data_IF_976590509459
#
_entry.id   IF_976590509459
#
_cell.length_a   1.000
_cell.length_b   1.000
_cell.length_c   1.000
_cell.angle_alpha   90.00
_cell.angle_beta   90.00
_cell.angle_gamma   90.00
#
_symmetry.space_group_name_H-M   'P 1'
#
loop_
_entity.id
_entity.type
_entity.pdbx_description
1 polymer ?
#
# COMPACT_ATOMS: atom_id res chain seq x y z
N UNK A 1 9.34 60.49 31.89
CA UNK A 1 8.73 61.34 29.99
C UNK A 1 9.81 60.21 29.03
N UNK A 2 9.37 59.67 28.22
CA UNK A 2 9.77 58.80 27.32
C UNK A 2 9.96 57.21 27.49
N UNK A 3 9.54 56.61 27.42
CA UNK A 3 8.76 55.54 25.83
C UNK A 3 9.42 54.17 26.31
N UNK A 4 8.92 53.00 26.51
CA UNK A 4 8.05 52.47 26.25
C UNK A 4 8.06 51.74 25.02
N UNK A 5 8.49 50.37 25.11
CA UNK A 5 9.02 49.49 24.15
C UNK A 5 7.68 48.58 24.13
N UNK A 6 6.73 48.74 23.11
CA UNK A 6 5.61 47.68 23.06
C UNK A 6 6.39 46.20 22.68
N UNK A 7 5.94 45.16 23.12
CA UNK A 7 5.88 43.85 23.04
C UNK A 7 5.08 43.97 21.25
N UNK A 8 5.82 43.94 20.11
CA UNK A 8 4.87 43.72 19.64
C UNK A 8 5.07 42.27 19.71
N UNK A 9 3.88 41.43 19.62
CA UNK A 9 3.18 40.00 19.49
C UNK A 9 4.29 39.32 18.24
N UNK A 10 5.00 38.05 19.03
CA UNK A 10 5.51 37.25 17.99
C UNK A 10 3.78 36.43 17.78
N UNK A 11 3.93 36.38 16.02
CA UNK A 11 3.21 35.12 15.58
C UNK A 11 3.38 33.31 16.23
N UNK A 12 1.93 33.20 17.25
CA UNK A 12 1.88 31.84 17.26
C UNK A 12 2.23 30.56 15.95
N UNK A 13 3.58 31.05 14.62
CA UNK A 13 3.38 29.85 14.35
C UNK A 13 4.02 29.12 15.25
N UNK A 14 3.42 27.77 15.26
CA UNK A 14 3.88 26.37 15.30
C UNK A 14 4.70 26.12 14.40
N UNK A 15 6.13 26.27 14.64
CA UNK A 15 7.11 25.62 13.86
C UNK A 15 6.63 23.99 13.29
N UNK A 16 7.08 23.68 12.20
CA UNK A 16 6.67 22.89 11.50
C UNK A 16 7.35 21.58 12.00
N UNK A 17 6.09 20.48 12.01
CA UNK A 17 6.84 19.33 13.42
C UNK A 17 7.96 19.07 12.90
N UNK A 18 9.59 18.56 13.25
CA UNK A 18 10.53 18.24 13.00
C UNK A 18 9.94 17.12 12.08
N UNK A 19 10.22 16.30 11.04
CA UNK A 19 9.99 15.37 10.09
C UNK A 19 10.08 14.38 11.05
N UNK A 20 9.31 13.07 10.69
CA UNK A 20 9.29 12.11 11.23
C UNK A 20 11.37 11.72 11.42
N UNK A 21 11.48 11.21 12.91
CA UNK A 21 13.19 10.23 12.33
C UNK A 21 13.14 9.48 11.15
N UNK A 22 13.74 9.78 10.42
CA UNK A 22 13.89 9.20 8.80
C UNK A 22 14.87 7.91 9.07
N UNK A 23 14.40 6.77 9.68
CA UNK A 23 14.94 5.52 9.26
C UNK A 23 13.97 4.54 9.52
N UNK A 24 13.10 4.26 8.11
CA UNK A 24 12.57 3.08 8.78
C UNK A 24 12.43 1.94 7.45
N UNK A 25 13.17 1.04 7.80
CA UNK A 25 13.64 -0.11 6.83
C UNK A 25 13.11 -0.07 5.36
N UNK A 26 14.24 1.15 4.35
CA UNK A 26 14.28 1.62 3.09
C UNK A 26 14.89 0.44 1.93
N UNK A 27 14.30 -0.59 1.77
CA UNK A 27 14.87 -1.60 0.89
C UNK A 27 15.31 -0.71 -0.47
N UNK A 28 16.77 -0.70 -0.83
CA UNK A 28 17.58 -0.74 -1.89
C UNK A 28 17.14 -1.47 -3.07
N UNK A 29 16.40 -1.30 -3.78
CA UNK A 29 16.18 -2.71 -5.47
C UNK A 29 16.77 -1.62 -6.46
N UNK A 30 18.17 -1.63 -6.62
CA UNK A 30 18.70 -0.89 -8.16
C UNK A 30 18.32 0.27 -8.14
N UNK A 31 18.42 1.20 -7.33
CA UNK A 31 18.46 2.78 -6.83
C UNK A 31 16.91 2.91 -6.74
N UNK A 32 15.75 2.08 -6.38
CA UNK A 32 14.70 2.44 -6.08
C UNK A 32 14.42 2.12 -4.24
N UNK A 33 14.13 2.89 -3.76
CA UNK A 33 13.69 2.92 -2.51
C UNK A 33 12.36 2.53 -2.05
N UNK A 34 12.19 0.93 -1.68
CA UNK A 34 11.15 0.32 -1.44
C UNK A 34 10.73 0.32 0.08
N UNK A 35 9.59 1.19 0.46
CA UNK A 35 9.35 0.89 2.10
C UNK A 35 8.89 -0.60 2.12
N UNK A 36 9.34 -1.46 2.58
CA UNK A 36 8.85 -2.74 3.44
C UNK A 36 8.22 -2.90 4.87
N UNK A 37 6.90 -3.07 5.08
CA UNK A 37 6.10 -3.48 6.11
C UNK A 37 6.34 -4.59 7.22
N UNK A 38 7.75 -4.76 6.98
CA UNK A 38 8.47 -6.08 8.15
C UNK A 38 9.83 -5.43 8.27
N UNK A 39 10.19 -5.81 9.27
CA UNK A 39 11.40 -5.72 9.86
C UNK A 39 12.46 -6.54 9.03
N UNK A 40 12.31 -7.89 8.39
CA UNK A 40 12.91 -8.85 8.08
C UNK A 40 12.69 -8.99 6.38
N UNK A 41 13.36 -9.16 5.50
CA UNK A 41 13.31 -9.54 4.37
C UNK A 41 14.12 -10.70 4.24
N UNK A 42 13.64 -11.79 3.36
CA UNK A 42 14.56 -12.78 2.76
C UNK A 42 15.16 -12.78 1.43
N UNK A 43 16.37 -13.18 1.62
CA UNK A 43 17.48 -12.70 0.05
C UNK A 43 16.11 -13.24 -1.08
N UNK A 44 15.54 -14.20 -1.00
CA UNK A 44 14.63 -14.95 -2.13
C UNK A 44 13.69 -13.68 -2.73
N UNK A 45 13.16 -12.82 -1.27
CA UNK A 45 12.37 -12.22 -2.13
C UNK A 45 13.03 -10.59 -2.54
N UNK A 46 13.94 -10.45 -2.02
CA UNK A 46 15.61 -9.62 -2.60
C UNK A 46 15.18 -9.82 -3.98
N UNK A 47 15.57 -11.03 -4.29
CA UNK A 47 15.97 -11.44 -5.48
C UNK A 47 14.63 -11.38 -6.58
N UNK A 48 13.83 -11.87 -6.35
CA UNK A 48 12.53 -11.81 -6.78
C UNK A 48 11.74 -10.05 -6.64
N UNK A 49 12.43 -9.21 -6.39
CA UNK A 49 12.06 -7.82 -6.41
C UNK A 49 13.02 -7.16 -7.23
N UNK A 50 14.40 -7.47 -7.43
CA UNK A 50 15.24 -7.05 -8.09
C UNK A 50 14.60 -7.64 -9.91
N UNK A 51 14.21 -8.84 -9.91
CA UNK A 51 14.13 -9.19 -11.16
C UNK A 51 12.72 -9.03 -11.72
N UNK A 52 11.69 -8.70 -10.96
CA UNK A 52 10.67 -8.41 -11.17
C UNK A 52 10.77 -6.72 -11.33
N UNK A 53 11.64 -5.48 -11.02
CA UNK A 53 11.80 -4.51 -10.92
C UNK A 53 12.40 -4.18 -12.71
N UNK A 54 13.43 -5.43 -12.53
CA UNK A 54 14.58 -5.23 -14.39
C UNK A 54 13.39 -5.90 -15.08
N UNK A 55 12.04 -6.41 -15.35
CA UNK A 55 11.29 -6.40 -16.18
C UNK A 55 10.64 -5.31 -16.31
N UNK A 56 9.60 -4.49 -15.15
CA UNK A 56 9.43 -3.60 -14.87
C UNK A 56 9.51 -2.49 -16.11
N UNK A 57 11.23 -2.54 -15.76
CA UNK A 57 12.31 -1.69 -16.58
C UNK A 57 12.12 -1.32 -18.00
N UNK A 58 12.53 -2.60 -18.22
CA UNK A 58 12.16 -3.28 -20.02
C UNK A 58 11.07 -3.02 -20.70
N UNK A 59 9.99 -2.83 -19.86
CA UNK A 59 8.53 -3.02 -20.55
C UNK A 59 7.98 -4.05 -21.10
N UNK A 60 8.85 -5.46 -20.13
CA UNK A 60 8.62 -6.57 -21.14
C UNK A 60 7.51 -7.97 -20.23
N UNK A 61 7.59 -8.86 -20.10
CA UNK A 61 7.09 -9.46 -19.42
C UNK A 61 7.75 -10.82 -19.15
N UNK A 62 7.72 -10.96 -17.89
CA UNK A 62 8.41 -11.91 -17.32
C UNK A 62 7.60 -12.87 -16.99
N UNK A 63 8.28 -14.16 -16.22
CA UNK A 63 7.71 -15.44 -15.52
C UNK A 63 8.58 -15.55 -14.58
N UNK A 64 7.95 -14.94 -13.06
CA UNK A 64 8.78 -15.27 -11.88
C UNK A 64 8.06 -16.12 -11.03
N UNK A 65 8.83 -17.31 -11.00
CA UNK A 65 8.62 -18.29 -10.03
C UNK A 65 8.98 -17.60 -8.13
N UNK A 66 8.49 -18.21 -7.38
CA UNK A 66 8.02 -17.73 -5.93
C UNK A 66 7.81 -19.05 -5.33
N UNK A 67 8.33 -19.39 -4.14
CA UNK A 67 7.83 -20.47 -3.69
C UNK A 67 6.82 -20.24 -2.53
N UNK A 68 5.60 -21.56 -1.81
CA UNK A 68 4.71 -20.35 -1.12
C UNK A 68 5.06 -20.44 0.19
N UNK A 69 4.52 -19.40 1.11
CA UNK A 69 4.98 -19.07 2.29
C UNK A 69 5.69 -17.80 2.64
N UNK A 70 6.47 -17.51 1.42
CA UNK A 70 7.45 -16.77 1.18
C UNK A 70 7.07 -14.63 1.31
N UNK A 71 5.64 -15.07 1.28
CA UNK A 71 5.57 -13.51 1.39
C UNK A 71 5.47 -12.67 -0.27
N UNK A 72 5.44 -13.77 -0.71
CA UNK A 72 5.40 -13.04 -2.17
C UNK A 72 4.20 -11.73 -2.56
N UNK A 73 3.11 -12.16 -1.87
CA UNK A 73 2.19 -10.52 -2.40
C UNK A 73 2.25 -9.93 -2.11
N UNK A 74 3.50 -9.79 -0.49
CA UNK A 74 3.34 -8.21 0.04
C UNK A 74 5.10 -7.96 -0.80
N UNK A 75 5.59 -8.46 -1.04
CA UNK A 75 7.22 -8.07 -1.90
C UNK A 75 6.71 -7.41 -3.41
N UNK A 76 5.64 -8.02 -4.25
CA UNK A 76 5.11 -7.73 -5.13
C UNK A 76 4.16 -6.79 -5.30
N UNK A 77 3.66 -6.18 -4.16
CA UNK A 77 2.58 -5.05 -3.77
C UNK A 77 3.67 -4.06 -3.13
N UNK A 78 4.64 -4.40 -2.64
CA UNK A 78 5.45 -3.12 -1.77
C UNK A 78 6.45 -2.56 -3.14
N UNK A 79 6.91 -3.57 -4.06
CA UNK A 79 7.65 -2.77 -4.97
C UNK A 79 6.90 -1.75 -6.11
N UNK A 80 6.41 -2.26 -6.67
CA UNK A 80 4.73 -1.45 -7.60
C UNK A 80 4.61 -0.60 -7.04
N UNK A 81 3.87 -0.31 -5.42
CA UNK A 81 3.56 1.11 -5.09
C UNK A 81 4.89 2.11 -5.33
N UNK A 82 5.93 1.18 -4.80
CA UNK A 82 7.44 2.40 -4.42
C UNK A 82 7.61 2.52 -6.02
N UNK A 83 7.60 1.40 -6.93
CA UNK A 83 7.71 2.11 -8.25
C UNK A 83 7.16 3.38 -8.85
N UNK A 84 5.54 2.80 -8.89
CA UNK A 84 4.60 3.81 -9.09
C UNK A 84 4.81 5.39 -9.09
N UNK A 85 5.05 5.45 -7.66
CA UNK A 85 5.09 6.42 -6.48
C UNK A 85 6.93 7.10 -7.49
N UNK A 86 7.79 6.10 -7.84
CA UNK A 86 9.21 6.81 -8.42
C UNK A 86 8.82 7.16 -9.91
N UNK A 87 8.04 7.05 -10.61
CA UNK A 87 7.85 6.57 -12.11
C UNK A 87 6.72 6.99 -12.53
N UNK A 88 4.95 7.84 -12.09
CA UNK A 88 3.84 8.08 -12.70
C UNK A 88 3.41 7.92 -13.93
N UNK A 89 4.37 8.22 -14.64
CA UNK A 89 4.29 8.71 -16.11
C UNK A 89 4.45 7.12 -16.94
N UNK A 90 5.03 6.07 -16.26
CA UNK A 90 5.43 4.95 -17.01
C UNK A 90 4.40 3.97 -16.41
N UNK A 91 4.08 3.54 -15.12
CA UNK A 91 3.20 3.03 -14.55
C UNK A 91 2.45 3.25 -13.58
N UNK A 92 0.88 3.75 -14.39
CA UNK A 92 -0.12 4.60 -13.57
C UNK A 92 -1.20 3.11 -13.05
N UNK A 93 -1.37 2.23 -13.18
CA UNK A 93 -2.29 1.58 -12.45
C UNK A 93 -1.20 -0.41 -12.78
N UNK A 94 -1.63 -1.31 -11.06
CA UNK A 94 -1.79 -2.55 -11.62
C UNK A 94 -3.24 -2.71 -11.57
N UNK A 95 -2.82 -4.25 -12.25
CA UNK A 95 -4.04 -4.71 -12.36
C UNK A 95 -3.32 -6.50 -11.92
N UNK A 96 -3.87 -6.74 -10.52
CA UNK A 96 -3.21 -8.19 -9.44
C UNK A 96 -4.98 -8.93 -10.44
N UNK A 97 -4.87 -10.30 -11.08
CA UNK A 97 -5.43 -11.02 -11.04
C UNK A 97 -5.47 -12.45 -10.17
N UNK A 98 -5.86 -12.44 -9.29
CA UNK A 98 -6.37 -14.44 -8.62
C UNK A 98 -6.87 -15.17 -9.02
N UNK A 99 -7.27 -16.30 -8.42
CA UNK A 99 -8.29 -17.67 -8.66
C UNK A 99 -9.26 -17.59 -8.17
N UNK A 100 -8.76 -17.21 -6.86
CA UNK A 100 -10.39 -17.32 -6.07
C UNK A 100 -10.45 -16.10 -5.24
N UNK A 101 -11.54 -16.07 -4.32
CA UNK A 101 -11.82 -14.66 -3.79
C UNK A 101 -11.33 -14.61 -2.53
N UNK A 102 -10.98 -15.80 -2.07
CA UNK A 102 -10.21 -15.44 -0.76
C UNK A 102 -8.66 -15.34 -1.02
N UNK A 103 -8.28 -15.73 -2.25
CA UNK A 103 -6.81 -15.05 -3.00
C UNK A 103 -7.29 -13.46 -2.79
N UNK A 104 -8.33 -13.05 -3.21
CA UNK A 104 -8.53 -11.73 -3.54
C UNK A 104 -8.57 -10.81 -2.18
N UNK A 105 -9.31 -11.22 -1.58
CA UNK A 105 -9.27 -10.37 0.22
C UNK A 105 -7.88 -10.77 0.97
N UNK A 106 -7.13 -11.71 0.74
CA UNK A 106 -6.17 -11.80 1.56
C UNK A 106 -4.76 -10.60 0.85
N UNK A 107 -5.15 -10.31 -0.61
CA UNK A 107 -4.26 -9.22 -1.49
C UNK A 107 -4.56 -7.82 -0.72
N UNK A 108 -5.85 -7.85 -0.52
CA UNK A 108 -6.32 -6.19 -0.17
C UNK A 108 -6.19 -6.13 1.40
N UNK A 109 -6.08 -7.35 2.28
CA UNK A 109 -5.75 -6.63 3.51
C UNK A 109 -4.16 -6.62 3.37
N UNK A 110 -3.45 -7.48 2.57
CA UNK A 110 -1.55 -7.12 2.44
C UNK A 110 -1.81 -5.77 2.33
N UNK A 111 -2.63 -5.18 1.10
CA UNK A 111 -2.28 -3.52 0.44
C UNK A 111 -2.52 -2.52 1.87
N UNK A 112 -3.77 -3.02 2.35
CA UNK A 112 -3.96 -2.30 3.79
C UNK A 112 -3.11 -1.85 4.44
N UNK A 113 -2.44 -2.79 4.85
CA UNK A 113 -1.44 -3.48 5.84
C UNK A 113 -0.31 -2.54 5.28
N UNK A 114 -0.07 -2.37 4.29
CA UNK A 114 1.54 -1.71 3.21
C UNK A 114 0.74 -0.20 3.72
N UNK A 115 -0.29 0.46 2.93
CA UNK A 115 -1.20 1.70 2.91
C UNK A 115 -0.84 2.12 4.51
N UNK A 116 -1.64 1.48 5.17
CA UNK A 116 -1.40 2.03 7.00
C UNK A 116 0.33 1.87 7.37
N UNK A 117 1.63 1.29 6.73
CA UNK A 117 2.64 1.61 7.01
C UNK A 117 2.82 2.72 6.45
N UNK A 118 2.69 3.23 5.31
CA UNK A 118 2.75 4.16 4.40
C UNK A 118 2.26 5.80 5.27
N UNK A 119 1.07 5.55 5.46
CA UNK A 119 0.51 6.37 6.12
C UNK A 119 1.23 7.12 7.60
N UNK A 120 1.84 6.13 8.57
CA UNK A 120 2.32 6.02 9.80
C UNK A 120 3.79 6.44 9.26
N UNK A 121 4.67 6.08 7.82
CA UNK A 121 5.85 6.85 7.54
C UNK A 121 6.15 8.09 7.20
N UNK A 122 5.26 8.35 6.53
CA UNK A 122 4.97 9.56 5.84
C UNK A 122 3.95 10.68 6.59
N UNK A 123 3.48 10.67 7.39
CA UNK A 123 2.29 11.42 8.25
C UNK A 123 1.43 11.98 7.28
N UNK A 124 1.00 10.99 5.73
CA UNK A 124 0.23 11.56 5.17
C UNK A 124 -0.56 10.38 4.33
N UNK A 125 -2.00 10.64 4.44
CA UNK A 125 -2.40 9.68 3.53
C UNK A 125 -2.20 9.44 2.19
N UNK A 126 -1.86 8.41 1.76
CA UNK A 126 -1.33 8.04 -0.43
C UNK A 126 -2.79 8.14 -1.29
N UNK A 127 -2.96 8.91 -2.06
CA UNK A 127 -4.17 8.95 -2.60
C UNK A 127 -4.22 7.88 -3.29
N UNK A 128 -4.04 6.37 -3.31
CA UNK A 128 -4.22 5.18 -3.54
C UNK A 128 -5.77 4.58 -3.60
N UNK A 129 -6.04 4.17 -4.63
CA UNK A 129 -7.24 3.65 -4.75
C UNK A 129 -6.88 1.89 -4.98
N UNK A 130 -7.27 1.21 -3.84
CA UNK A 130 -7.33 -0.40 -4.28
C UNK A 130 -8.76 -0.74 -3.94
N UNK A 131 -9.32 -1.44 -5.11
CA UNK A 131 -10.33 -1.98 -5.91
C UNK A 131 -10.50 -3.39 -6.52
N UNK A 132 -11.34 -3.94 -5.30
CA UNK A 132 -11.00 -5.74 -5.56
C UNK A 132 -12.73 -5.61 -6.92
N UNK A 133 -12.85 -6.58 -7.01
CA UNK A 133 -13.65 -6.79 -8.05
C UNK A 133 -13.83 -8.83 -8.14
N UNK A 134 -15.16 -9.16 -8.28
CA UNK A 134 -15.84 -9.91 -7.51
C UNK A 134 -17.05 -10.37 -8.84
N UNK A 135 -17.52 -11.89 -8.58
CA UNK A 135 -18.75 -12.21 -9.48
C UNK A 135 -20.34 -11.25 -8.40
N UNK A 136 -21.20 -10.59 -9.27
CA UNK A 136 -22.02 -10.55 -8.93
C UNK A 136 -22.44 -10.88 -7.62
N UNK A 137 -22.37 -12.56 -7.73
CA UNK A 137 -22.77 -13.07 -6.58
C UNK A 137 -22.89 -12.35 -4.72
N UNK A 138 -21.17 -11.70 -4.76
CA UNK A 138 -20.64 -11.30 -3.78
C UNK A 138 -20.41 -9.86 -3.44
N UNK A 139 -21.29 -8.86 -4.79
CA UNK A 139 -21.31 -7.54 -4.67
C UNK A 139 -22.65 -6.86 -4.88
N UNK A 140 -23.44 -8.16 -4.99
CA UNK A 140 -25.12 -7.67 -5.41
C UNK A 140 -25.55 -7.41 -4.14
N UNK A 141 -26.22 -5.48 -3.93
CA UNK A 141 -26.63 -5.58 -2.61
C UNK A 141 -28.72 -5.48 -2.50
N UNK A 142 -29.11 -6.18 -3.76
CA UNK A 142 -30.55 -6.31 -3.76
C UNK A 142 -31.06 -7.42 -3.18
N UNK A 143 -32.02 -6.91 -2.00
CA UNK A 143 -32.32 -8.37 -1.03
C UNK A 143 -33.10 -9.71 -1.92
N UNK A 144 -34.15 -9.42 -3.03
CA UNK A 144 -34.76 -9.99 -3.71
C UNK A 144 -34.03 -11.33 -4.93
N UNK A 145 -32.48 -10.39 -4.30
CA UNK A 145 -31.19 -11.30 -5.72
C UNK A 145 -30.75 -12.18 -5.15
N UNK A 146 -30.52 -11.64 -3.82
CA UNK A 146 -29.43 -12.05 -2.85
C UNK A 146 -30.06 -13.75 -2.05
N UNK A 147 -29.63 -14.48 -2.98
CA UNK A 147 -29.63 -16.19 -2.23
C UNK A 147 -28.82 -16.07 -0.76
N UNK A 148 -29.00 -15.77 0.33
CA UNK A 148 -28.77 -15.56 1.78
C UNK A 148 -27.06 -16.02 1.97
N UNK A 149 -26.29 -16.18 1.08
CA UNK A 149 -25.07 -17.24 1.88
C UNK A 149 -23.86 -17.06 2.00
N UNK A 150 -23.30 -15.81 1.48
CA UNK A 150 -21.75 -15.00 1.46
C UNK A 150 -21.92 -13.72 1.91
N UNK A 151 -22.80 -13.11 2.64
CA UNK A 151 -22.90 -11.72 3.63
C UNK A 151 -22.53 -11.20 4.87
N UNK A 152 -22.47 -12.38 5.26
CA UNK A 152 -21.97 -12.61 6.58
C UNK A 152 -20.67 -12.56 6.94
N UNK A 153 -20.12 -12.99 6.03
CA UNK A 153 -18.12 -12.97 5.81
C UNK A 153 -17.81 -11.40 5.64
N UNK A 154 -18.37 -10.89 4.88
CA UNK A 154 -18.43 -9.41 4.13
C UNK A 154 -18.74 -8.44 5.12
N UNK A 155 -20.38 -8.40 5.89
CA UNK A 155 -20.50 -7.36 7.06
C UNK A 155 -19.37 -7.26 8.05
N UNK A 156 -18.93 -8.58 8.52
CA UNK A 156 -18.06 -8.76 9.53
C UNK A 156 -16.55 -7.81 9.47
N UNK A 157 -16.28 -7.81 8.04
CA UNK A 157 -15.28 -7.39 7.42
C UNK A 157 -15.01 -5.28 6.97
N UNK A 158 -16.37 -5.74 6.92
CA UNK A 158 -16.34 -3.41 6.80
C UNK A 158 -16.69 -3.32 8.15
N UNK A 159 -16.71 -3.71 9.18
CA UNK A 159 -17.58 -3.31 10.53
C UNK A 159 -19.03 -2.66 10.19
N UNK A 160 -19.44 -3.08 9.47
CA UNK A 160 -21.46 -2.78 9.63
C UNK A 160 -22.02 -3.50 10.31
N UNK A 161 -21.39 -4.40 11.21
CA UNK A 161 -22.77 -5.11 11.91
C UNK A 161 -23.12 -3.87 12.95
N UNK A 162 -24.45 -4.04 13.00
CA UNK A 162 -25.19 -3.10 13.69
C UNK A 162 -24.89 -3.34 15.39
#
# INVERSE_FOLDING_TARGET
>A
MRRGWARVGAPSGSLPAPPPPVDPFRLNIDGLLVPFPYDYIYPEQFSYMLELKRTLDAKGHGVLEMPSGTGKTVSLLALIVAYQRARPLDVTKLIYCSRTVPEIEKVIEELRKLLDYYEKQLGEKLPFLGLALSSRKNLCIHPEVWGGGYWEHWENWWGLGT
#
